data_IF_066170645509
#
_entry.id   IF_066170645509
#
_cell.length_a   1.000
_cell.length_b   1.000
_cell.length_c   1.000
_cell.angle_alpha   90.00
_cell.angle_beta   90.00
_cell.angle_gamma   90.00
#
_symmetry.space_group_name_H-M   'P 1'
#
loop_
_entity.id
_entity.type
_entity.pdbx_description
1 polymer ?
#
# COMPACT_ATOMS: atom_id res chain seq x y z
N UNK A 1 39.39 42.70 10.63
CA UNK A 1 39.57 41.57 11.72
C UNK A 1 38.13 41.14 11.42
N UNK A 2 38.26 39.50 11.45
CA UNK A 2 37.31 38.46 11.78
C UNK A 2 37.72 37.07 10.72
N UNK A 3 38.69 37.04 10.65
CA UNK A 3 39.31 35.49 9.96
C UNK A 3 39.94 34.31 10.77
N UNK A 4 39.07 33.99 12.22
CA UNK A 4 39.95 33.39 13.61
C UNK A 4 39.12 32.54 13.49
N UNK A 5 37.75 32.07 14.12
CA UNK A 5 36.74 32.10 14.43
C UNK A 5 36.49 29.98 14.24
N UNK A 6 36.59 30.23 12.69
CA UNK A 6 36.40 28.93 12.01
C UNK A 6 37.96 27.70 12.46
N UNK A 7 38.92 27.94 12.58
CA UNK A 7 39.60 27.13 12.48
C UNK A 7 39.48 26.26 13.99
N UNK A 8 38.82 26.49 14.86
CA UNK A 8 39.06 25.51 16.47
C UNK A 8 37.65 24.69 16.36
N UNK A 9 36.68 24.92 15.58
CA UNK A 9 35.61 23.38 15.89
C UNK A 9 35.89 22.18 15.09
N UNK A 10 36.86 22.14 14.14
CA UNK A 10 37.52 21.23 13.22
C UNK A 10 38.28 20.80 14.10
N UNK A 11 38.95 20.95 14.42
CA UNK A 11 40.14 20.81 15.69
C UNK A 11 39.20 19.79 16.64
N UNK A 12 38.50 20.47 17.96
CA UNK A 12 38.03 19.99 18.47
C UNK A 12 37.14 18.55 18.36
N UNK A 13 36.64 18.93 17.05
CA UNK A 13 35.56 17.64 16.34
C UNK A 13 36.52 16.13 16.27
N UNK A 14 37.52 16.68 15.42
CA UNK A 14 38.97 15.68 15.24
C UNK A 14 39.18 15.02 16.63
N UNK A 15 39.83 15.84 17.61
CA UNK A 15 40.27 15.05 18.31
C UNK A 15 39.11 14.09 19.48
N UNK A 16 37.31 15.06 19.38
CA UNK A 16 36.49 14.26 20.14
C UNK A 16 36.48 12.83 19.15
N UNK A 17 36.30 12.83 18.25
CA UNK A 17 36.17 11.46 17.26
C UNK A 17 37.85 10.27 17.47
N UNK A 18 38.73 10.78 17.53
CA UNK A 18 40.11 10.29 18.14
C UNK A 18 40.17 9.62 19.12
N UNK A 19 39.20 10.30 20.60
CA UNK A 19 39.84 10.06 21.88
C UNK A 19 38.41 8.84 21.95
N UNK A 20 37.21 9.29 21.19
CA UNK A 20 36.21 8.31 20.88
C UNK A 20 36.50 6.59 20.03
N UNK A 21 37.27 6.91 19.07
CA UNK A 21 37.88 5.68 18.36
C UNK A 21 39.16 5.06 19.10
N UNK A 22 39.68 5.81 20.00
CA UNK A 22 40.66 5.26 20.75
C UNK A 22 40.50 4.54 22.41
N UNK A 23 38.95 4.77 23.00
CA UNK A 23 38.35 4.26 23.69
C UNK A 23 37.55 3.12 23.17
N UNK A 24 37.07 2.73 21.86
CA UNK A 24 36.47 1.70 21.37
C UNK A 24 37.28 0.65 21.19
N UNK A 25 38.60 0.79 20.57
CA UNK A 25 39.58 0.56 20.47
C UNK A 25 40.38 -0.23 21.88
N UNK A 26 40.35 0.00 22.80
CA UNK A 26 40.61 -0.08 23.88
C UNK A 26 40.17 -0.99 24.65
N UNK A 27 39.41 -0.59 24.48
CA UNK A 27 37.52 -1.48 25.27
C UNK A 27 37.92 -3.44 24.50
N UNK A 28 38.15 -3.34 23.50
CA UNK A 28 38.23 -4.49 22.13
C UNK A 28 40.11 -5.26 22.72
N UNK A 29 40.96 -4.34 22.77
CA UNK A 29 42.15 -5.10 23.23
C UNK A 29 42.01 -5.93 24.58
N UNK A 30 40.41 -5.80 25.33
CA UNK A 30 40.58 -6.42 26.83
C UNK A 30 40.06 -7.62 26.66
N UNK A 31 40.41 -8.30 26.10
CA UNK A 31 39.61 -9.56 25.47
C UNK A 31 40.57 -10.49 27.13
N UNK A 32 39.74 -9.79 27.91
CA UNK A 32 40.15 -11.11 29.23
C UNK A 32 39.98 -12.20 29.19
N UNK A 33 40.97 -12.91 28.67
CA UNK A 33 41.15 -14.48 29.05
C UNK A 33 40.35 -15.02 30.72
N UNK A 34 38.99 -14.83 30.52
CA UNK A 34 38.31 -15.24 31.60
C UNK A 34 38.28 -17.00 31.30
N UNK A 35 39.47 -17.12 32.17
CA UNK A 35 39.37 -18.55 32.24
C UNK A 35 37.69 -19.46 32.73
N UNK A 36 37.54 -20.16 31.59
CA UNK A 36 35.87 -20.52 31.63
C UNK A 36 35.76 -21.35 32.87
N UNK A 37 34.76 -20.87 33.87
CA UNK A 37 34.80 -21.78 34.72
C UNK A 37 33.76 -22.73 35.23
N UNK A 38 33.94 -24.11 35.24
CA UNK A 38 32.57 -25.04 35.06
C UNK A 38 30.99 -24.13 35.52
N UNK A 39 30.87 -23.31 36.46
CA UNK A 39 29.87 -22.59 36.52
C UNK A 39 29.40 -21.40 35.32
N UNK A 40 30.30 -20.82 34.63
CA UNK A 40 29.95 -20.10 33.47
C UNK A 40 29.42 -20.67 32.63
N UNK A 41 30.12 -22.12 32.22
CA UNK A 41 29.54 -22.71 31.19
C UNK A 41 28.19 -23.49 31.44
N UNK A 42 27.77 -23.89 33.06
CA UNK A 42 26.83 -23.95 33.25
C UNK A 42 25.70 -22.87 32.75
N UNK A 43 25.75 -21.75 33.08
CA UNK A 43 24.98 -20.98 32.99
C UNK A 43 24.93 -20.27 31.59
N UNK A 44 25.52 -20.45 31.10
CA UNK A 44 25.38 -20.12 29.23
C UNK A 44 24.61 -21.07 28.53
N UNK A 45 25.25 -22.48 29.09
CA UNK A 45 24.21 -23.64 28.64
C UNK A 45 23.03 -23.57 28.94
N UNK A 46 22.43 -23.16 30.16
CA UNK A 46 21.22 -22.97 30.89
C UNK A 46 20.71 -21.61 29.86
N UNK A 47 21.16 -21.03 29.80
CA UNK A 47 20.81 -19.52 29.33
C UNK A 47 20.08 -19.87 27.81
N UNK A 48 21.42 -20.30 27.36
CA UNK A 48 20.83 -20.22 25.83
C UNK A 48 19.96 -22.15 25.55
N UNK A 49 20.08 -23.11 26.39
CA UNK A 49 18.99 -24.13 26.79
C UNK A 49 17.49 -23.02 26.83
N UNK A 50 17.66 -22.06 27.31
CA UNK A 50 16.20 -20.93 27.96
C UNK A 50 15.60 -20.58 27.05
N UNK A 51 16.27 -19.65 26.20
CA UNK A 51 16.40 -19.08 25.02
C UNK A 51 15.61 -20.19 23.98
N UNK A 52 16.39 -21.13 23.54
CA UNK A 52 15.75 -21.91 22.75
C UNK A 52 14.12 -22.18 23.24
N UNK A 53 14.40 -22.75 24.55
CA UNK A 53 13.04 -23.15 24.67
C UNK A 53 11.71 -21.81 25.20
N UNK A 54 12.08 -20.83 25.05
CA UNK A 54 11.02 -19.57 24.87
C UNK A 54 10.70 -19.14 23.15
N UNK A 55 12.07 -19.49 22.64
CA UNK A 55 12.24 -19.23 20.90
C UNK A 55 10.60 -20.31 20.77
N UNK A 56 10.72 -21.85 21.12
CA UNK A 56 9.89 -22.71 20.33
C UNK A 56 8.80 -22.45 20.91
N UNK A 57 8.22 -21.36 21.96
CA UNK A 57 7.25 -21.99 22.85
C UNK A 57 6.46 -20.51 22.51
N UNK A 58 7.35 -19.15 21.64
CA UNK A 58 6.71 -17.96 21.41
C UNK A 58 6.53 -18.18 19.49
N UNK A 59 7.13 -19.19 19.07
CA UNK A 59 7.30 -18.93 17.43
C UNK A 59 5.96 -19.83 16.92
N UNK A 60 4.95 -20.24 17.46
CA UNK A 60 4.22 -20.88 17.04
C UNK A 60 2.54 -19.56 17.21
N UNK A 61 3.13 -18.77 18.47
CA UNK A 61 2.27 -17.77 18.79
C UNK A 61 2.25 -16.23 17.41
N UNK A 62 3.28 -16.30 17.12
CA UNK A 62 3.65 -15.47 16.16
C UNK A 62 2.89 -16.29 15.10
N UNK A 63 3.53 -17.22 14.62
CA UNK A 63 3.38 -17.75 13.39
C UNK A 63 1.22 -18.08 13.12
N UNK A 64 0.84 -18.19 14.16
CA UNK A 64 -0.75 -17.67 14.48
C UNK A 64 -1.43 -16.55 13.88
N UNK A 65 -0.42 -15.21 14.20
CA UNK A 65 -0.81 -14.07 13.67
C UNK A 65 -0.58 -13.97 12.22
N UNK A 66 0.34 -14.87 11.27
CA UNK A 66 -0.43 -15.00 9.34
C UNK A 66 -1.85 -14.97 9.00
N UNK A 67 -1.81 -14.84 7.99
CA UNK A 67 -2.92 -15.25 7.24
C UNK A 67 -3.13 -16.60 6.72
N UNK A 68 -4.24 -16.77 7.27
CA UNK A 68 -5.09 -18.02 7.07
C UNK A 68 -4.64 -18.71 5.47
N UNK A 69 -4.70 -19.84 5.16
CA UNK A 69 -4.83 -20.46 3.71
C UNK A 69 -5.79 -20.00 2.89
N UNK A 70 -7.40 -19.81 3.73
CA UNK A 70 -8.47 -19.50 3.23
C UNK A 70 -8.35 -17.65 2.58
N UNK A 71 -7.49 -17.26 3.53
CA UNK A 71 -7.86 -15.88 3.26
C UNK A 71 -6.91 -15.83 1.94
N UNK A 72 -5.65 -16.50 2.30
CA UNK A 72 -4.59 -16.42 1.13
C UNK A 72 -5.08 -16.73 -0.45
N UNK A 73 -5.82 -17.60 -0.29
CA UNK A 73 -6.79 -18.29 -1.27
C UNK A 73 -7.73 -17.20 -2.36
N UNK A 74 -8.47 -16.29 -1.49
CA UNK A 74 -9.21 -15.48 -1.24
C UNK A 74 -8.73 -13.78 -2.07
N UNK A 75 -7.11 -13.92 -1.52
CA UNK A 75 -6.64 -13.17 -2.19
C UNK A 75 -6.96 -12.83 -3.59
N UNK A 76 -6.51 -13.15 -4.55
CA UNK A 76 -7.02 -12.57 -6.03
C UNK A 76 -8.70 -13.71 -6.44
N UNK A 77 -9.29 -12.82 -7.34
CA UNK A 77 -10.84 -12.84 -8.10
C UNK A 77 -10.30 -12.62 -9.51
N UNK A 78 -10.75 -13.94 -9.85
CA UNK A 78 -10.43 -13.97 -11.43
C UNK A 78 -12.02 -14.32 -11.97
N UNK A 79 -12.52 -12.56 -13.02
CA UNK A 79 -14.06 -12.42 -13.70
C UNK A 79 -13.75 -12.58 -14.85
N UNK A 80 -14.64 -14.06 -15.51
CA UNK A 80 -15.17 -13.67 -16.86
C UNK A 80 -15.97 -11.91 -17.41
N UNK A 81 -15.51 -11.41 -18.54
CA UNK A 81 -15.78 -10.38 -18.57
C UNK A 81 -16.33 -10.70 -20.40
N UNK A 82 -16.44 -11.94 -20.71
CA UNK A 82 -16.58 -11.96 -22.36
C UNK A 82 -17.89 -11.78 -22.49
N UNK A 83 -19.24 -11.67 -21.86
CA UNK A 83 -20.34 -11.65 -21.79
C UNK A 83 -20.73 -10.28 -22.08
N UNK A 84 -19.89 -9.32 -21.35
CA UNK A 84 -19.92 -7.49 -20.99
C UNK A 84 -20.05 -7.10 -22.63
N UNK A 85 -20.93 -6.60 -22.53
CA UNK A 85 -21.47 -5.34 -23.88
C UNK A 85 -21.14 -4.13 -23.67
N UNK A 86 -20.54 -3.24 -24.69
CA UNK A 86 -20.01 -1.28 -24.24
C UNK A 86 -20.85 -0.80 -23.72
N UNK A 87 -20.79 -0.60 -22.42
CA UNK A 87 -21.65 0.48 -21.66
C UNK A 87 -21.96 -0.28 -20.08
N UNK A 88 -22.40 -1.79 -20.69
CA UNK A 88 -22.45 -2.33 -19.08
C UNK A 88 -21.27 -2.65 -17.69
N UNK A 89 -22.06 -2.67 -16.98
CA UNK A 89 -21.03 -2.38 -15.42
C UNK A 89 -21.46 -3.83 -14.70
N UNK A 90 -20.34 -4.39 -14.25
CA UNK A 90 -20.22 -5.45 -13.13
C UNK A 90 -19.78 -5.22 -11.80
N UNK A 91 -20.88 -5.54 -10.88
CA UNK A 91 -19.85 -5.53 -9.80
C UNK A 91 -19.58 -6.93 -8.91
N UNK A 92 -18.03 -7.08 -8.68
CA UNK A 92 -17.41 -8.24 -7.96
C UNK A 92 -17.09 -7.93 -6.88
N UNK A 93 -17.71 -9.04 -5.65
CA UNK A 93 -16.69 -8.81 -4.73
C UNK A 93 -15.31 -9.34 -4.71
N UNK A 94 -14.45 -8.63 -4.21
CA UNK A 94 -12.96 -9.05 -3.77
C UNK A 94 -12.09 -8.87 -2.36
N UNK A 95 -11.85 -9.40 -1.88
CA UNK A 95 -11.36 -9.37 -0.11
C UNK A 95 -12.80 -8.97 0.75
N UNK A 96 -13.88 -8.62 0.18
CA UNK A 96 -15.38 -8.36 1.05
C UNK A 96 -15.87 -6.79 0.83
N UNK A 97 -15.20 -6.34 -0.49
CA UNK A 97 -14.89 -4.87 -1.14
C UNK A 97 -15.81 -5.26 -2.40
N UNK A 98 -16.81 -4.28 -2.83
CA UNK A 98 -17.29 -4.24 -4.02
C UNK A 98 -16.51 -3.96 -5.06
N UNK A 99 -16.29 -4.15 -6.34
CA UNK A 99 -15.60 -3.91 -7.14
C UNK A 99 -16.36 -3.91 -8.37
N UNK A 100 -16.07 -2.56 -8.93
CA UNK A 100 -17.00 -1.98 -10.22
C UNK A 100 -15.87 -2.87 -11.22
N UNK A 101 -16.47 -3.22 -12.36
CA UNK A 101 -15.87 -3.61 -13.75
C UNK A 101 -16.78 -2.67 -14.43
N UNK A 102 -16.47 -1.59 -15.43
CA UNK A 102 -16.92 -1.55 -16.85
C UNK A 102 -16.32 -1.29 -17.57
N UNK A 103 -16.91 -1.94 -18.74
CA UNK A 103 -16.91 -1.74 -20.25
C UNK A 103 -17.35 -0.44 -20.73
N UNK A 104 -16.38 0.63 -20.73
CA UNK A 104 -17.02 1.96 -21.28
C UNK A 104 -17.12 2.13 -22.67
N UNK A 105 -17.72 2.63 -23.30
CA UNK A 105 -18.33 3.41 -24.55
C UNK A 105 -17.18 4.07 -25.12
N UNK A 106 -16.74 3.89 -26.11
CA UNK A 106 -15.84 5.64 -26.72
C UNK A 106 -16.60 6.74 -26.61
N UNK A 107 -17.81 6.84 -25.98
CA UNK A 107 -18.34 8.26 -25.56
C UNK A 107 -17.86 8.95 -23.92
N UNK A 108 -17.82 7.78 -23.50
CA UNK A 108 -17.30 7.81 -22.26
C UNK A 108 -15.76 7.87 -22.15
N UNK A 109 -15.21 7.39 -23.01
CA UNK A 109 -13.38 7.59 -22.78
C UNK A 109 -13.05 8.62 -23.28
N UNK A 110 -13.85 9.42 -24.29
CA UNK A 110 -13.71 10.27 -24.97
C UNK A 110 -14.32 11.90 -23.86
N UNK A 111 -15.31 11.68 -22.82
CA UNK A 111 -15.72 11.85 -21.95
C UNK A 111 -14.59 12.27 -20.85
N UNK A 112 -14.12 11.30 -20.78
CA UNK A 112 -13.01 11.21 -19.46
C UNK A 112 -11.51 11.66 -19.94
N UNK A 113 -11.24 11.76 -21.07
CA UNK A 113 -9.95 12.00 -21.60
C UNK A 113 -10.04 13.95 -21.74
N UNK A 114 -11.38 14.50 -22.23
CA UNK A 114 -11.27 15.90 -22.34
C UNK A 114 -11.63 16.57 -21.63
N UNK A 115 -11.32 15.96 -20.13
CA UNK A 115 -11.58 16.65 -18.86
C UNK A 115 -10.46 17.33 -18.55
N UNK A 116 -10.02 18.51 -18.02
CA UNK A 116 -8.97 19.64 -17.54
C UNK A 116 -8.58 18.95 -16.57
N UNK A 117 -7.54 18.36 -16.51
CA UNK A 117 -6.94 17.87 -15.06
C UNK A 117 -6.68 18.84 -14.09
N UNK A 118 -6.80 20.01 -14.71
CA UNK A 118 -6.56 21.30 -13.31
C UNK A 118 -7.89 21.57 -12.67
N UNK A 119 -9.30 21.18 -13.24
CA UNK A 119 -10.54 21.27 -12.86
C UNK A 119 -10.64 20.41 -12.02
N UNK A 120 -10.12 19.54 -11.76
CA UNK A 120 -10.17 18.01 -10.72
C UNK A 120 -9.88 18.30 -9.50
N UNK A 121 -10.61 18.24 -8.36
CA UNK A 121 -10.18 18.10 -7.06
C UNK A 121 -9.50 17.55 -6.36
N UNK A 122 -8.75 16.21 -7.43
CA UNK A 122 -7.87 15.28 -6.92
C UNK A 122 -7.16 14.77 -8.65
N UNK A 123 -6.02 15.48 -9.13
CA UNK A 123 -5.85 15.56 -10.67
C UNK A 123 -5.15 14.03 -10.86
N UNK A 124 -5.95 13.32 -11.69
CA UNK A 124 -5.25 12.26 -12.26
C UNK A 124 -5.97 12.06 -13.83
N UNK A 125 -4.88 11.12 -14.66
CA UNK A 125 -5.52 11.15 -16.01
C UNK A 125 -6.12 9.89 -16.07
N UNK A 126 -7.08 10.31 -17.38
CA UNK A 126 -8.22 8.80 -17.35
C UNK A 126 -6.82 7.55 -17.86
N UNK A 127 -5.89 7.73 -18.39
CA UNK A 127 -5.02 6.82 -19.00
C UNK A 127 -4.08 6.18 -17.71
N UNK A 128 -3.62 6.70 -16.50
CA UNK A 128 -3.19 6.52 -15.62
C UNK A 128 -4.22 5.39 -14.54
N UNK A 129 -5.62 5.13 -14.96
CA UNK A 129 -6.62 4.65 -13.95
C UNK A 129 -7.04 3.79 -14.89
N UNK A 130 -6.97 3.52 -16.57
CA UNK A 130 -7.58 2.73 -16.93
C UNK A 130 -5.88 1.71 -17.68
N UNK A 131 -6.03 0.69 -17.54
CA UNK A 131 -5.00 0.02 -18.08
C UNK A 131 -5.13 -0.28 -19.65
N UNK A 132 -6.33 -0.71 -20.11
CA UNK A 132 -6.86 -0.31 -21.09
C UNK A 132 -7.90 0.33 -21.23
N UNK A 133 -8.22 1.80 -22.02
CA UNK A 133 -9.14 2.36 -22.35
C UNK A 133 -10.57 1.57 -22.15
N UNK A 134 -11.15 0.62 -22.49
CA UNK A 134 -12.25 -0.19 -22.33
C UNK A 134 -12.80 -0.37 -21.28
N UNK A 135 -11.84 -0.70 -20.32
CA UNK A 135 -11.80 -1.27 -19.26
C UNK A 135 -12.10 -0.62 -17.98
N UNK A 136 -12.53 -0.31 -17.09
CA UNK A 136 -12.35 0.56 -15.44
C UNK A 136 -12.61 -0.25 -15.02
N UNK A 137 -11.54 -0.74 -14.16
CA UNK A 137 -12.25 -2.09 -12.58
C UNK A 137 -11.39 -0.80 -12.10
N UNK A 138 -12.43 -0.91 -10.69
CA UNK A 138 -12.04 0.72 -9.54
C UNK A 138 -12.68 -0.44 -8.05
N UNK A 139 -12.38 -0.31 -6.95
CA UNK A 139 -13.22 -0.05 -5.96
C UNK A 139 -14.61 0.45 -5.89
N UNK A 140 -15.40 -0.21 -5.68
CA UNK A 140 -17.15 0.39 -5.66
C UNK A 140 -17.27 0.96 -4.63
N UNK A 141 -16.02 1.96 -3.44
CA UNK A 141 -16.19 2.24 -2.49
C UNK A 141 -15.99 4.54 -2.40
N UNK A 142 -17.46 4.83 -1.80
CA UNK A 142 -16.97 6.25 -1.85
C UNK A 142 -15.77 6.50 -0.98
N UNK A 143 -14.99 7.57 -1.12
CA UNK A 143 -14.08 7.67 -0.41
C UNK A 143 -14.24 8.83 0.78
N UNK A 144 -15.55 9.31 0.73
CA UNK A 144 -16.15 10.17 1.84
C UNK A 144 -16.47 9.35 3.22
N UNK A 145 -17.03 8.27 3.20
CA UNK A 145 -16.86 7.57 4.44
C UNK A 145 -17.38 5.98 4.23
N UNK A 146 -17.42 5.51 2.69
CA UNK A 146 -17.23 4.10 2.34
C UNK A 146 -18.45 3.68 1.97
N UNK A 147 -19.81 4.13 1.45
CA UNK A 147 -20.71 3.65 0.49
C UNK A 147 -20.38 3.52 -0.54
N UNK A 148 -21.41 2.91 -0.72
CA UNK A 148 -21.36 2.11 -2.22
C UNK A 148 -22.17 2.95 -2.83
N UNK A 149 -21.53 3.39 -4.29
CA UNK A 149 -21.84 4.78 -5.32
C UNK A 149 -22.82 3.85 -6.18
N UNK A 150 -23.97 4.54 -6.56
CA UNK A 150 -25.01 3.96 -7.69
C UNK A 150 -24.01 4.59 -8.88
N UNK A 151 -24.14 3.63 -10.01
CA UNK A 151 -23.36 3.46 -11.44
C UNK A 151 -24.44 4.28 -12.20
N UNK A 152 -23.94 4.92 -13.39
CA UNK A 152 -24.62 5.51 -14.32
C UNK A 152 -25.33 6.45 -13.86
N UNK A 153 -24.88 7.41 -12.51
CA UNK A 153 -26.19 8.01 -12.09
C UNK A 153 -25.32 9.33 -11.97
N UNK A 154 -25.53 10.25 -11.13
CA UNK A 154 -25.11 11.98 -11.16
C UNK A 154 -24.74 12.54 -12.25
N UNK A 155 -24.22 13.85 -11.95
CA UNK A 155 -24.38 15.13 -13.06
C UNK A 155 -22.90 14.96 -14.30
N UNK A 156 -22.32 14.04 -13.86
CA UNK A 156 -21.13 13.49 -14.88
C UNK A 156 -21.07 12.10 -15.39
N UNK A 157 -22.55 11.46 -16.06
CA UNK A 157 -22.50 10.43 -16.09
C UNK A 157 -21.58 9.40 -15.47
N UNK A 158 -21.06 9.22 -14.46
CA UNK A 158 -20.72 7.86 -13.95
C UNK A 158 -21.24 7.44 -12.51
N UNK A 159 -20.76 7.95 -11.42
CA UNK A 159 -21.19 7.26 -9.78
C UNK A 159 -21.77 8.42 -8.93
N UNK A 160 -22.58 8.14 -9.15
CA UNK A 160 -23.26 9.08 -7.54
C UNK A 160 -23.40 8.43 -6.09
N UNK A 161 -22.78 8.60 -5.07
CA UNK A 161 -23.22 8.21 -3.75
C UNK A 161 -23.95 9.06 -3.37
N UNK A 162 -25.24 8.51 -2.46
CA UNK A 162 -26.49 9.13 -2.23
C UNK A 162 -26.31 9.70 -1.23
N UNK A 163 -24.98 8.47 0.03
CA UNK A 163 -25.38 9.24 1.24
C UNK A 163 -24.48 10.51 1.55
N UNK A 164 -24.39 11.31 0.70
CA UNK A 164 -23.58 12.48 1.12
C UNK A 164 -23.33 13.77 -0.29
N UNK A 165 -24.24 13.10 -1.33
CA UNK A 165 -23.96 13.86 -2.53
C UNK A 165 -22.58 13.91 -3.12
N UNK A 166 -21.99 13.00 -3.39
CA UNK A 166 -20.40 12.74 -3.92
C UNK A 166 -20.69 12.24 -5.82
N UNK A 167 -20.48 12.97 -6.41
CA UNK A 167 -20.29 12.77 -7.66
C UNK A 167 -19.12 12.27 -8.45
N UNK A 168 -18.92 11.03 -8.92
CA UNK A 168 -17.56 10.74 -9.94
C UNK A 168 -17.80 10.58 -11.56
N UNK A 169 -16.94 10.98 -12.65
CA UNK A 169 -17.40 10.95 -13.76
C UNK A 169 -16.74 9.43 -14.06
N UNK A 170 -17.14 9.17 -15.18
CA UNK A 170 -16.84 8.07 -16.29
C UNK A 170 -15.85 7.60 -15.94
N UNK A 171 -14.27 8.16 -15.49
CA UNK A 171 -13.13 7.72 -14.85
C UNK A 171 -13.20 7.38 -13.57
N UNK A 172 -14.36 7.66 -12.85
CA UNK A 172 -14.08 7.26 -11.44
C UNK A 172 -13.23 8.52 -10.49
N UNK A 173 -13.21 9.70 -10.86
CA UNK A 173 -12.57 10.51 -10.35
C UNK A 173 -13.66 11.49 -9.94
N UNK A 174 -12.95 12.21 -8.63
CA UNK A 174 -13.81 13.01 -8.05
C UNK A 174 -14.55 14.25 -8.58
N UNK A 175 -16.10 15.21 -9.06
CA UNK A 175 -16.29 16.38 -9.34
C UNK A 175 -17.20 17.12 -8.54
N UNK A 176 -17.80 16.38 -7.59
CA UNK A 176 -18.33 17.52 -6.69
C UNK A 176 -18.70 16.43 -5.17
N UNK A 177 -19.07 17.07 -4.22
CA UNK A 177 -19.20 16.52 -2.95
C UNK A 177 -18.56 16.34 -2.48
N UNK A 178 -18.58 15.52 -1.06
CA UNK A 178 -17.84 15.67 -0.06
C UNK A 178 -16.72 14.67 -0.39
N UNK A 179 -16.26 14.29 -0.70
CA UNK A 179 -15.21 13.26 -1.13
C UNK A 179 -13.90 13.84 -1.61
N UNK A 180 -12.64 13.12 -1.04
CA UNK A 180 -11.52 13.99 -0.74
C UNK A 180 -10.68 13.61 -1.97
N UNK A 181 -10.91 12.34 -2.78
CA UNK A 181 -10.38 11.34 -3.90
C UNK A 181 -11.13 10.99 -4.76
N UNK A 182 -10.52 10.37 -5.97
CA UNK A 182 -10.77 10.08 -6.79
C UNK A 182 -10.84 8.32 -6.10
N UNK A 183 -11.99 7.55 -6.44
CA UNK A 183 -12.31 6.00 -6.37
C UNK A 183 -10.91 5.17 -6.69
N UNK A 184 -10.59 4.20 -5.40
CA UNK A 184 -9.41 3.68 -5.50
C UNK A 184 -9.30 2.63 -6.80
N UNK A 185 -7.97 2.73 -7.23
CA UNK A 185 -7.80 1.29 -8.63
C UNK A 185 -6.96 0.49 -7.93
N UNK A 186 -7.37 -0.78 -7.96
CA UNK A 186 -7.30 -2.58 -7.24
C UNK A 186 -5.98 -2.25 -8.28
N UNK A 187 -5.32 -3.56 -7.58
CA UNK A 187 -4.44 -3.80 -8.21
C UNK A 187 -5.00 -5.27 -9.52
N UNK A 188 -5.10 -4.83 -10.41
CA UNK A 188 -5.29 -5.97 -11.86
C UNK A 188 -5.34 -6.64 -12.74
N UNK A 189 -5.11 -7.40 -12.86
CA UNK A 189 -4.15 -7.52 -14.46
C UNK A 189 -5.12 -8.46 -15.70
N UNK A 190 -4.95 -8.58 -16.83
CA UNK A 190 -6.16 -8.75 -18.06
C UNK A 190 -4.97 -10.34 -18.34
N UNK A 191 -5.77 -11.45 -17.66
CA UNK A 191 -5.08 -12.85 -17.77
C UNK A 191 -5.20 -13.55 -19.03
N UNK A 192 -6.52 -13.09 -20.20
CA UNK A 192 -6.59 -12.85 -21.54
C UNK A 192 -7.58 -11.53 -22.12
N UNK A 193 -7.77 -11.91 -22.94
CA UNK A 193 -9.10 -10.88 -23.50
C UNK A 193 -10.21 -10.84 -22.90
N UNK A 194 -10.53 -11.77 -21.89
CA UNK A 194 -11.94 -12.31 -21.75
C UNK A 194 -11.65 -12.14 -19.95
N UNK A 195 -10.50 -12.42 -19.18
CA UNK A 195 -10.65 -12.28 -18.05
C UNK A 195 -9.62 -11.14 -17.11
N UNK A 196 -9.88 -11.15 -16.36
CA UNK A 196 -9.87 -9.86 -15.30
C UNK A 196 -9.51 -10.53 -14.12
N UNK A 197 -8.34 -10.45 -13.47
CA UNK A 197 -7.56 -10.87 -12.47
C UNK A 197 -7.54 -9.86 -11.57
N UNK A 198 -8.17 -9.93 -10.09
CA UNK A 198 -8.02 -8.75 -9.16
C UNK A 198 -7.37 -9.01 -8.43
N UNK A 199 -6.42 -8.73 -7.83
CA UNK A 199 -5.50 -9.19 -6.48
C UNK A 199 -3.65 -9.90 -6.41
#
# INVERSE_FOLDING_TARGET
MCHCYHRNISFLLYEIIYYQRYKILKMSDQKDEKKTNRRDFLFTATAAAGAVGVGAAVWPLVDQMNPDASVKALASTEVDVSSMQPGQSLTVLWRGKPVFIKRRTEDEIKKARTVDINDLKHPEKDEDRAKNPEWLVMLGICTHLGCVPLTDKGDYDGWFCPCHGSHYDTSGRIRKGPAPTNMEIPKYEFVNTNTIKIG
#
